data_IF_075184082143
#
_entry.id   IF_075184082143
#
_cell.length_a   1.000
_cell.length_b   1.000
_cell.length_c   1.000
_cell.angle_alpha   90.00
_cell.angle_beta   90.00
_cell.angle_gamma   90.00
#
_symmetry.space_group_name_H-M   'P 1'
#
loop_
_entity.id
_entity.type
_entity.pdbx_description
1 polymer ?
#
# COMPACT_ATOMS: atom_id res chain seq x y z
N UNK A 1 -29.27 22.96 -17.79
CA UNK A 1 -29.99 21.81 -17.85
C UNK A 1 -31.56 21.62 -17.29
N UNK A 2 -32.29 20.78 -18.48
CA UNK A 2 -33.20 20.33 -18.13
C UNK A 2 -34.21 19.62 -17.26
N UNK A 3 -33.77 20.05 -15.81
CA UNK A 3 -34.17 19.21 -14.58
C UNK A 3 -35.97 18.56 -14.61
N UNK A 4 -35.92 17.52 -14.78
CA UNK A 4 -37.51 17.13 -14.37
C UNK A 4 -38.13 17.40 -13.14
N UNK A 5 -38.83 17.98 -13.17
CA UNK A 5 -39.41 18.90 -11.71
C UNK A 5 -40.37 17.94 -10.78
N UNK A 6 -40.74 17.01 -11.34
CA UNK A 6 -41.36 15.80 -10.82
C UNK A 6 -40.43 14.46 -9.86
N UNK A 7 -39.05 15.08 -10.58
CA UNK A 7 -37.91 14.36 -10.05
C UNK A 7 -37.11 14.71 -8.78
N UNK A 8 -37.23 16.36 -9.07
CA UNK A 8 -36.55 17.18 -8.07
C UNK A 8 -37.42 16.90 -6.85
N UNK A 9 -38.94 17.30 -7.30
CA UNK A 9 -39.88 16.88 -5.95
C UNK A 9 -39.43 15.54 -5.10
N UNK A 10 -39.46 14.49 -5.86
CA UNK A 10 -39.29 13.14 -5.44
C UNK A 10 -37.62 13.00 -4.54
N UNK A 11 -36.51 13.66 -5.35
CA UNK A 11 -35.49 13.64 -4.35
C UNK A 11 -35.38 14.67 -3.00
N UNK A 12 -36.19 15.94 -3.04
CA UNK A 12 -36.29 16.55 -2.33
C UNK A 12 -37.18 16.08 -0.73
N UNK A 13 -38.17 15.33 -1.09
CA UNK A 13 -38.75 14.59 -0.65
C UNK A 13 -38.03 13.74 0.17
N UNK A 14 -37.46 12.71 -0.35
CA UNK A 14 -36.46 11.70 0.29
C UNK A 14 -35.24 11.93 1.10
N UNK A 15 -34.59 13.27 1.05
CA UNK A 15 -33.70 14.47 1.64
C UNK A 15 -34.70 15.18 2.46
N UNK A 16 -35.76 14.91 2.72
CA UNK A 16 -36.46 16.01 3.56
C UNK A 16 -35.66 16.24 5.30
N UNK A 17 -36.04 15.29 5.81
CA UNK A 17 -35.17 14.73 6.79
C UNK A 17 -33.48 14.57 6.98
N UNK A 18 -32.98 15.10 5.79
CA UNK A 18 -31.09 14.68 5.81
C UNK A 18 -30.63 15.59 5.99
N UNK A 19 -30.22 15.55 7.65
CA UNK A 19 -29.61 16.84 8.23
C UNK A 19 -28.49 17.89 7.23
N UNK A 20 -27.32 17.04 6.45
CA UNK A 20 -26.67 17.66 5.85
C UNK A 20 -27.54 18.46 4.79
N UNK A 21 -29.08 17.62 3.88
CA UNK A 21 -29.55 18.48 3.09
C UNK A 21 -30.37 20.03 3.87
N UNK A 22 -30.54 19.21 4.62
CA UNK A 22 -30.97 20.61 5.57
C UNK A 22 -30.13 22.10 5.46
N UNK A 23 -29.26 21.43 5.75
CA UNK A 23 -28.17 22.77 6.08
C UNK A 23 -27.86 23.70 4.70
N UNK A 24 -27.42 22.41 4.13
CA UNK A 24 -27.27 23.00 2.28
C UNK A 24 -27.87 24.02 2.10
N UNK A 25 -29.66 23.56 2.02
CA UNK A 25 -30.50 24.41 1.92
C UNK A 25 -30.75 25.64 2.87
N UNK A 26 -29.95 25.86 4.29
CA UNK A 26 -30.32 26.63 4.76
C UNK A 26 -29.28 27.88 4.57
N UNK A 27 -27.61 27.46 3.90
CA UNK A 27 -27.39 28.14 3.20
C UNK A 27 -27.77 29.10 2.02
N UNK A 28 -28.64 29.03 1.52
CA UNK A 28 -29.21 29.49 0.46
C UNK A 28 -30.36 31.16 1.61
N UNK A 29 -29.90 30.49 2.53
CA UNK A 29 -30.34 32.02 3.53
C UNK A 29 -29.06 33.13 3.99
N UNK A 30 -27.78 32.26 3.89
CA UNK A 30 -26.84 33.40 4.37
C UNK A 30 -26.18 34.41 3.31
N UNK A 31 -26.17 35.45 3.86
CA UNK A 31 -25.84 37.02 3.33
C UNK A 31 -23.81 36.73 2.99
N UNK A 32 -23.93 37.22 1.45
CA UNK A 32 -22.52 36.80 0.89
C UNK A 32 -22.28 35.18 0.33
N UNK A 33 -23.16 34.48 0.25
CA UNK A 33 -22.98 33.09 -0.57
C UNK A 33 -22.18 33.11 -1.50
N UNK A 34 -22.07 33.97 -2.06
CA UNK A 34 -21.17 34.09 -3.33
C UNK A 34 -19.85 34.20 -2.78
N UNK A 35 -19.23 34.15 -1.59
CA UNK A 35 -18.21 34.21 -1.41
C UNK A 35 -17.94 32.87 -0.55
N UNK A 36 -18.90 32.03 -0.62
CA UNK A 36 -18.16 30.99 -0.23
C UNK A 36 -18.64 29.99 -1.90
N UNK A 37 -17.18 29.24 -1.43
CA UNK A 37 -17.31 27.92 -2.29
C UNK A 37 -17.11 26.44 -1.91
N UNK A 38 -18.48 25.78 -2.12
CA UNK A 38 -18.73 24.36 -1.83
C UNK A 38 -17.36 23.68 -2.90
N UNK A 39 -16.31 22.81 -3.02
CA UNK A 39 -16.06 22.18 -4.24
C UNK A 39 -16.30 20.48 -3.90
N UNK A 40 -17.36 19.64 -4.63
CA UNK A 40 -16.94 18.13 -4.07
C UNK A 40 -15.70 17.70 -5.13
N UNK A 41 -14.59 17.46 -4.81
CA UNK A 41 -13.72 16.79 -5.39
C UNK A 41 -14.05 15.07 -5.59
N UNK A 42 -14.86 15.18 -6.73
CA UNK A 42 -15.27 14.13 -7.09
C UNK A 42 -14.50 13.58 -8.20
N UNK A 43 -13.13 13.69 -7.95
CA UNK A 43 -12.08 13.11 -9.30
C UNK A 43 -12.19 11.29 -8.78
N UNK A 44 -12.63 10.43 -9.59
CA UNK A 44 -12.43 9.01 -9.66
C UNK A 44 -11.76 8.50 -9.44
N UNK A 45 -10.30 9.17 -10.11
CA UNK A 45 -9.24 8.88 -10.01
C UNK A 45 -8.70 8.06 -8.41
N UNK A 46 -8.69 7.17 -8.42
CA UNK A 46 -7.21 6.19 -7.77
C UNK A 46 -7.49 6.18 -6.37
N UNK A 47 -8.29 6.28 -5.15
CA UNK A 47 -8.50 5.89 -4.30
C UNK A 47 -7.75 4.59 -3.36
N UNK A 48 -6.78 5.02 -2.65
CA UNK A 48 -5.47 3.91 -2.16
C UNK A 48 -6.16 2.89 -0.81
N UNK A 49 -7.41 3.29 -0.77
CA UNK A 49 -8.36 2.47 0.13
C UNK A 49 -9.58 1.55 -0.55
N UNK A 50 -9.33 1.51 -1.92
CA UNK A 50 -10.23 0.46 -2.47
C UNK A 50 -9.87 0.06 -3.74
N UNK A 51 -10.06 -0.92 -4.01
CA UNK A 51 -9.36 -2.09 -5.47
C UNK A 51 -9.69 -0.75 -6.18
N UNK A 52 -8.36 -0.32 -6.48
CA UNK A 52 -8.07 0.69 -7.99
C UNK A 52 -6.64 -0.32 -8.95
N UNK A 53 -6.69 0.10 -10.30
CA UNK A 53 -5.44 -0.15 -10.90
C UNK A 53 -4.43 0.94 -11.10
N UNK A 54 -3.43 0.42 -10.99
CA UNK A 54 -2.21 0.60 -10.32
C UNK A 54 -1.81 2.23 -11.07
N UNK A 55 -1.75 3.30 -10.31
CA UNK A 55 -0.74 4.29 -10.46
C UNK A 55 0.57 4.54 -9.69
N UNK A 56 1.89 3.91 -9.85
CA UNK A 56 3.14 4.20 -8.95
C UNK A 56 3.30 3.12 -8.19
N UNK A 57 4.73 2.55 -8.07
CA UNK A 57 5.45 1.91 -6.68
C UNK A 57 6.40 2.83 -6.27
N UNK A 58 5.79 2.67 -5.07
CA UNK A 58 6.64 3.68 -4.12
C UNK A 58 7.45 2.82 -3.18
N UNK A 59 9.10 2.68 -3.68
CA UNK A 59 10.10 2.16 -2.36
C UNK A 59 9.86 3.32 -1.67
N UNK A 60 9.32 2.59 -0.31
CA UNK A 60 9.70 3.62 1.03
C UNK A 60 11.49 3.48 1.55
N UNK A 61 11.76 4.44 1.70
CA UNK A 61 12.54 4.60 2.96
C UNK A 61 14.20 4.17 2.12
N UNK A 62 14.39 5.58 1.29
CA UNK A 62 15.87 6.09 1.06
C UNK A 62 15.08 7.28 0.34
N UNK A 63 15.68 8.44 1.37
CA UNK A 63 15.03 9.99 1.40
C UNK A 63 16.59 10.44 -0.09
N UNK A 64 16.15 10.93 -0.57
CA UNK A 64 17.14 12.04 -1.75
C UNK A 64 16.00 13.28 -1.47
N UNK A 65 16.80 14.20 -1.09
CA UNK A 65 16.08 15.81 -1.11
C UNK A 65 16.14 16.09 -2.51
N UNK A 66 14.71 16.27 -2.49
CA UNK A 66 13.90 16.66 -3.85
C UNK A 66 13.00 16.16 -5.10
N UNK A 67 12.21 14.99 -4.67
CA UNK A 67 11.55 13.78 -4.97
C UNK A 67 9.96 14.34 -4.35
N UNK A 68 8.99 15.65 -4.32
CA UNK A 68 8.17 15.84 -3.68
C UNK A 68 7.02 15.38 -4.61
N UNK A 69 6.38 14.52 -4.27
CA UNK A 69 4.54 14.57 -4.95
C UNK A 69 3.38 15.37 -4.18
N UNK A 70 4.21 16.99 -4.12
CA UNK A 70 3.38 17.87 -3.47
C UNK A 70 2.42 18.50 -3.68
N UNK A 71 1.18 17.61 -4.28
CA UNK A 71 0.26 18.01 -5.11
C UNK A 71 -0.62 16.56 -5.87
N UNK A 72 -0.65 15.25 -4.96
CA UNK A 72 -1.71 14.22 -5.59
C UNK A 72 -2.26 13.69 -4.40
N UNK A 73 -3.33 13.67 -4.60
CA UNK A 73 -4.62 12.95 -4.15
C UNK A 73 -5.59 13.42 -2.87
N UNK A 74 -7.01 13.68 -2.78
CA UNK A 74 -7.18 13.93 -1.02
C UNK A 74 -8.88 14.07 -1.73
N UNK A 75 -9.39 12.80 -1.52
CA UNK A 75 -11.39 12.75 -1.63
C UNK A 75 -11.57 13.74 -0.74
N UNK A 76 -12.24 15.11 -0.44
CA UNK A 76 -12.33 15.75 -0.04
C UNK A 76 -13.31 16.53 -0.44
N UNK A 77 -14.48 17.09 0.25
CA UNK A 77 -15.28 17.98 0.64
C UNK A 77 -14.76 19.04 0.73
N UNK A 78 -14.24 20.52 0.14
CA UNK A 78 -13.63 21.47 0.50
C UNK A 78 -14.08 22.72 0.36
N UNK A 79 -14.29 23.20 1.33
CA UNK A 79 -15.13 24.53 1.93
C UNK A 79 -14.17 25.80 2.13
N UNK A 80 -14.60 26.82 1.22
CA UNK A 80 -13.90 28.26 1.30
C UNK A 80 -15.00 29.29 2.15
N UNK A 81 -14.24 29.94 3.23
CA UNK A 81 -14.57 31.17 3.54
C UNK A 81 -13.80 31.99 2.98
N UNK A 82 -13.94 33.52 2.01
CA UNK A 82 -12.83 34.18 1.90
C UNK A 82 -12.00 34.91 3.02
N UNK A 83 -10.82 34.61 2.33
CA UNK A 83 -9.72 34.91 3.24
C UNK A 83 -9.46 33.72 5.00
N UNK A 84 -10.18 33.18 4.69
CA UNK A 84 -9.96 32.04 5.69
C UNK A 84 -9.04 30.83 4.98
N UNK A 85 -8.05 30.39 5.78
CA UNK A 85 -8.20 28.63 5.33
C UNK A 85 -8.59 27.57 4.48
N UNK A 86 -8.25 26.79 3.86
CA UNK A 86 -9.42 25.93 3.38
C UNK A 86 -9.57 24.92 3.91
N UNK A 87 -11.02 24.50 4.45
CA UNK A 87 -11.25 23.12 5.16
C UNK A 87 -11.46 22.12 4.69
N UNK A 88 -11.08 21.12 5.22
CA UNK A 88 -10.85 19.65 4.46
C UNK A 88 -11.71 18.58 5.11
N UNK A 89 -13.02 18.32 4.29
CA UNK A 89 -14.23 17.03 4.97
C UNK A 89 -13.37 15.68 3.96
N UNK A 90 -12.44 15.03 5.14
CA UNK A 90 -11.88 13.82 3.84
C UNK A 90 -13.04 12.58 3.91
N UNK A 91 -12.65 12.13 2.82
CA UNK A 91 -13.09 10.49 2.84
C UNK A 91 -13.50 9.64 3.86
N UNK A 92 -12.44 9.67 5.00
CA UNK A 92 -12.51 8.70 6.01
C UNK A 92 -13.58 9.56 7.53
N UNK A 93 -13.83 10.39 7.15
CA UNK A 93 -14.56 10.74 8.08
C UNK A 93 -15.83 10.69 7.70
N UNK A 94 -17.26 10.23 8.63
CA UNK A 94 -18.20 9.58 8.95
C UNK A 94 -19.14 10.34 8.21
N UNK A 95 -19.19 11.55 8.17
CA UNK A 95 -20.38 12.44 7.04
C UNK A 95 -19.36 12.35 5.80
N UNK A 96 -18.40 12.05 5.41
CA UNK A 96 -17.98 12.06 3.87
C UNK A 96 -18.91 11.49 3.17
N UNK A 97 -19.29 10.53 3.41
CA UNK A 97 -19.95 9.45 2.40
C UNK A 97 -21.74 9.76 2.16
N UNK A 98 -22.31 10.29 3.18
CA UNK A 98 -23.67 11.07 3.54
C UNK A 98 -23.75 12.49 2.85
N UNK A 99 -22.33 13.56 2.91
CA UNK A 99 -22.37 14.64 1.91
C UNK A 99 -21.93 14.33 0.74
N UNK A 100 -21.51 13.36 0.16
CA UNK A 100 -20.75 12.79 -1.34
C UNK A 100 -21.77 11.93 -1.91
N UNK A 101 -22.64 11.39 -1.38
CA UNK A 101 -23.56 10.12 -2.01
C UNK A 101 -25.30 10.44 -0.88
N UNK A 102 -25.70 12.12 -1.31
CA UNK A 102 -26.79 11.92 -0.13
C UNK A 102 -28.44 10.82 -0.63
N UNK A 103 -28.42 10.66 -1.68
CA UNK A 103 -29.09 9.81 -2.02
C UNK A 103 -29.01 7.95 -1.56
N UNK A 104 -27.59 7.96 -1.23
CA UNK A 104 -27.69 6.42 -0.88
C UNK A 104 -27.79 6.27 0.72
N UNK A 105 -27.95 7.63 1.42
CA UNK A 105 -28.14 8.07 2.73
C UNK A 105 -29.21 9.23 2.93
N UNK A 106 -30.32 8.55 2.53
CA UNK A 106 -31.69 9.55 2.57
C UNK A 106 -31.43 10.42 4.11
N UNK A 107 -31.50 10.06 5.32
CA UNK A 107 -31.45 10.38 6.42
C UNK A 107 -30.20 10.77 6.91
N UNK A 108 -28.92 10.90 6.17
CA UNK A 108 -27.49 11.51 6.95
C UNK A 108 -27.40 10.04 7.57
N UNK A 109 -27.42 9.06 7.38
CA UNK A 109 -26.64 8.41 8.29
C UNK A 109 -25.45 8.02 7.87
N UNK A 110 -24.44 7.41 9.14
CA UNK A 110 -23.27 7.37 8.85
C UNK A 110 -22.93 6.47 7.98
N UNK A 111 -21.88 6.75 6.94
CA UNK A 111 -21.29 5.33 6.09
C UNK A 111 -20.88 4.42 6.88
N UNK A 112 -19.12 4.02 6.37
CA UNK A 112 -18.55 3.17 7.17
C UNK A 112 -18.01 3.89 8.46
N UNK A 113 -18.40 2.89 9.75
CA UNK A 113 -18.16 3.63 11.12
C UNK A 113 -17.36 2.04 11.83
N UNK A 114 -16.28 2.17 12.49
CA UNK A 114 -15.94 1.02 13.65
C UNK A 114 -16.16 0.30 14.47
N UNK A 115 -17.87 0.34 14.39
CA UNK A 115 -18.83 0.00 15.14
C UNK A 115 -20.03 -1.00 14.16
N UNK A 116 -19.96 -0.96 12.98
CA UNK A 116 -20.98 -1.68 12.17
C UNK A 116 -20.56 -3.03 12.69
N UNK A 117 -21.70 -3.52 12.78
CA UNK A 117 -22.19 -4.81 13.26
C UNK A 117 -21.88 -5.44 12.01
N UNK A 118 -21.00 -6.06 12.19
CA UNK A 118 -20.94 -7.51 11.18
C UNK A 118 -21.98 -8.62 10.94
N UNK A 119 -22.96 -9.31 10.24
CA UNK A 119 -23.78 -9.93 10.18
C UNK A 119 -23.11 -11.26 10.53
N UNK A 120 -23.45 -12.13 11.60
CA UNK A 120 -22.94 -13.34 12.22
C UNK A 120 -21.67 -13.47 13.20
N UNK A 121 -21.51 -12.02 13.92
CA UNK A 121 -20.60 -12.13 15.14
C UNK A 121 -22.14 -12.42 16.12
N UNK A 122 -21.52 -13.86 17.05
CA UNK A 122 -22.26 -14.13 18.10
C UNK A 122 -21.53 -13.38 19.19
N UNK A 123 -22.32 -12.81 20.23
CA UNK A 123 -21.83 -12.31 21.38
C UNK A 123 -20.74 -13.30 22.47
N UNK A 124 -19.58 -12.73 22.06
CA UNK A 124 -18.56 -13.12 22.85
C UNK A 124 -17.48 -11.63 23.44
N UNK A 125 -18.57 -11.67 24.95
CA UNK A 125 -18.77 -10.17 25.39
C UNK A 125 -16.99 -10.77 26.45
N UNK A 126 -15.98 -10.46 26.31
CA UNK A 126 -14.81 -9.97 26.83
C UNK A 126 -14.02 -8.96 26.07
N UNK A 127 -14.44 -7.65 26.33
CA UNK A 127 -13.79 -6.22 25.78
C UNK A 127 -13.15 -6.21 27.43
N UNK A 128 -11.61 -5.67 27.25
CA UNK A 128 -10.54 -5.49 27.56
C UNK A 128 -11.34 -3.71 27.76
N UNK A 129 -12.30 -2.68 28.19
CA UNK A 129 -12.93 -1.67 27.95
C UNK A 129 -11.56 -0.80 28.77
N UNK A 130 -10.60 -0.41 27.56
CA UNK A 130 -9.64 0.94 27.58
C UNK A 130 -10.82 2.02 27.47
N UNK A 131 -10.60 3.04 28.33
CA UNK A 131 -11.14 3.93 28.09
C UNK A 131 -10.96 5.01 27.06
N UNK A 132 -11.61 4.88 26.31
CA UNK A 132 -11.71 5.33 24.99
C UNK A 132 -13.06 6.06 24.55
N UNK A 133 -13.99 6.33 25.48
CA UNK A 133 -14.92 7.22 26.02
C UNK A 133 -15.24 8.18 25.07
N UNK A 134 -14.09 8.86 25.87
CA UNK A 134 -13.93 10.66 25.19
C UNK A 134 -13.43 10.54 24.10
N UNK A 135 -13.03 9.76 23.12
CA UNK A 135 -12.79 9.69 21.47
C UNK A 135 -14.03 9.30 21.17
N UNK A 136 -14.71 8.56 20.95
CA UNK A 136 -16.01 8.04 20.29
C UNK A 136 -16.87 8.92 20.82
N UNK A 137 -17.27 9.92 21.54
CA UNK A 137 -17.84 10.84 22.00
C UNK A 137 -17.39 12.32 21.05
N UNK A 138 -15.97 12.39 20.95
CA UNK A 138 -15.29 13.84 19.96
C UNK A 138 -15.85 13.52 18.74
N UNK A 139 -15.67 12.40 18.06
CA UNK A 139 -16.07 12.04 16.65
C UNK A 139 -17.33 12.05 16.70
N UNK A 140 -18.03 11.28 17.09
CA UNK A 140 -19.54 11.39 17.16
C UNK A 140 -20.12 12.70 17.08
N UNK A 141 -20.06 13.25 18.32
CA UNK A 141 -20.44 14.90 18.24
C UNK A 141 -19.84 15.91 17.38
N UNK A 142 -18.89 15.44 16.40
CA UNK A 142 -18.38 16.36 15.10
C UNK A 142 -18.95 15.64 14.02
N UNK A 143 -19.07 14.77 14.32
CA UNK A 143 -20.24 13.57 12.72
C UNK A 143 -21.09 14.12 12.33
N UNK A 144 -22.51 13.94 13.94
CA UNK A 144 -23.77 13.98 13.79
C UNK A 144 -24.31 15.36 13.74
N UNK A 145 -23.88 16.11 13.62
CA UNK A 145 -24.11 17.95 14.27
C UNK A 145 -23.37 18.59 13.07
N UNK A 146 -24.90 18.96 12.35
CA UNK A 146 -24.56 20.03 11.10
C UNK A 146 -23.91 21.71 11.39
N UNK A 147 -24.23 21.54 12.99
CA UNK A 147 -23.52 22.87 13.26
C UNK A 147 -21.58 23.27 12.99
N UNK A 148 -21.39 21.58 13.62
CA UNK A 148 -19.77 21.45 13.61
C UNK A 148 -19.35 21.41 12.13
N UNK A 149 -20.08 21.28 11.01
CA UNK A 149 -19.30 20.99 9.79
C UNK A 149 -18.13 22.64 9.65
N UNK A 150 -16.77 22.04 9.26
CA UNK A 150 -16.13 23.06 9.03
C UNK A 150 -15.26 23.32 10.25
N UNK A 151 -15.45 22.74 11.43
CA UNK A 151 -14.65 22.81 12.40
C UNK A 151 -13.31 21.65 12.00
N UNK A 152 -11.77 21.81 12.17
CA UNK A 152 -10.97 21.16 11.83
C UNK A 152 -10.57 19.89 13.17
N UNK A 153 -11.43 18.70 13.08
CA UNK A 153 -11.11 17.55 13.78
C UNK A 153 -9.68 17.06 13.49
N UNK A 154 -9.35 17.10 14.60
CA UNK A 154 -7.96 16.66 14.36
C UNK A 154 -7.59 14.75 15.36
N UNK A 155 -7.67 13.48 14.13
CA UNK A 155 -7.99 12.91 13.97
C UNK A 155 -6.79 12.28 15.54
N UNK A 156 -7.02 11.84 16.36
CA UNK A 156 -5.96 11.63 17.35
C UNK A 156 -5.09 10.12 16.83
N UNK A 157 -3.43 10.51 17.58
CA UNK A 157 -2.42 9.91 16.68
C UNK A 157 -2.61 7.58 16.83
N UNK A 158 -3.87 7.68 17.73
CA UNK A 158 -4.80 5.77 18.00
C UNK A 158 -5.68 5.46 16.41
N UNK A 159 -5.83 7.14 15.90
CA UNK A 159 -6.24 6.41 14.36
C UNK A 159 -5.68 6.02 13.22
N UNK A 160 -5.59 4.34 12.83
CA UNK A 160 -4.67 3.49 11.94
C UNK A 160 -4.56 4.32 10.98
N UNK A 161 -3.64 4.95 9.59
CA UNK A 161 -3.34 5.63 8.47
C UNK A 161 -4.00 6.85 8.42
N UNK A 162 -4.03 7.64 9.75
CA UNK A 162 -4.29 9.32 9.29
C UNK A 162 -2.77 9.62 9.62
N UNK A 163 -3.22 11.11 9.48
CA UNK A 163 -1.85 11.56 9.65
C UNK A 163 -0.84 11.65 10.23
N UNK A 164 -1.63 11.84 11.86
CA UNK A 164 -0.76 11.81 13.25
C UNK A 164 -0.45 10.49 13.39
N UNK A 165 -0.82 9.33 12.97
CA UNK A 165 -0.62 7.98 13.09
C UNK A 165 0.45 7.41 12.50
N UNK A 166 0.32 8.18 10.85
CA UNK A 166 1.88 8.15 9.78
C UNK A 166 2.80 8.90 10.51
N UNK A 167 2.66 10.08 11.02
CA UNK A 167 3.81 10.93 11.89
C UNK A 167 4.51 9.77 12.78
N UNK A 168 3.81 9.36 13.49
CA UNK A 168 4.31 8.68 14.89
C UNK A 168 5.15 7.55 14.06
N UNK A 169 4.19 6.85 13.62
CA UNK A 169 5.10 5.66 12.98
C UNK A 169 6.27 5.84 12.26
N UNK A 170 6.76 6.67 11.47
CA UNK A 170 7.29 7.21 11.02
C UNK A 170 8.58 7.70 12.19
N UNK A 171 8.33 8.41 13.14
CA UNK A 171 9.06 9.03 13.96
C UNK A 171 9.17 7.85 14.95
N UNK A 172 8.90 6.87 14.76
CA UNK A 172 9.25 5.66 15.65
C UNK A 172 10.19 4.68 15.20
N UNK A 173 10.18 4.65 13.90
CA UNK A 173 10.89 3.95 12.32
C UNK A 173 12.35 4.78 12.52
N UNK A 174 12.31 5.97 12.73
CA UNK A 174 13.40 6.55 12.72
C UNK A 174 14.39 6.32 14.21
N UNK A 175 13.23 6.58 15.15
CA UNK A 175 13.89 6.45 16.61
C UNK A 175 14.83 5.06 16.51
N UNK A 176 14.07 3.62 15.58
CA UNK A 176 14.85 2.63 15.94
C UNK A 176 16.23 2.53 14.86
N UNK A 177 16.22 3.31 14.40
CA UNK A 177 17.40 2.94 13.09
C UNK A 177 18.46 4.18 13.71
N UNK A 178 18.24 4.96 14.81
CA UNK A 178 18.84 5.91 15.64
C UNK A 178 19.49 4.78 16.52
N UNK A 179 18.76 4.25 16.97
CA UNK A 179 19.21 3.62 18.27
C UNK A 179 20.04 2.22 17.80
N UNK A 180 19.58 1.55 16.50
CA UNK A 180 20.47 0.69 16.07
C UNK A 180 21.13 0.06 14.69
N UNK A 181 20.66 1.26 14.68
CA UNK A 181 22.13 1.43 13.09
C UNK A 181 20.57 1.66 11.74
N UNK A 182 21.21 1.46 10.35
CA UNK A 182 21.02 1.42 9.29
C UNK A 182 20.25 -0.17 8.86
N UNK A 183 19.33 -0.15 8.30
CA UNK A 183 18.71 -1.40 7.59
C UNK A 183 19.83 -1.83 6.88
N UNK A 184 19.99 -3.63 6.85
CA UNK A 184 21.27 -4.07 6.31
C UNK A 184 20.50 -4.71 5.27
N UNK A 185 18.93 -5.19 5.61
CA UNK A 185 18.34 -6.05 4.54
C UNK A 185 17.17 -5.03 4.39
N UNK A 186 16.33 -5.19 2.87
CA UNK A 186 15.29 -4.82 2.35
C UNK A 186 14.55 -5.72 1.84
N UNK A 187 12.85 -6.40 1.99
CA UNK A 187 12.77 -7.69 1.77
C UNK A 187 11.43 -7.02 1.56
N UNK A 188 11.07 -7.56 0.37
CA UNK A 188 9.14 -7.77 -0.25
C UNK A 188 8.86 -8.62 -0.45
N UNK A 189 7.20 -8.84 -0.47
CA UNK A 189 6.40 -9.81 -0.43
C UNK A 189 5.68 -9.25 -1.12
N UNK A 190 5.13 -9.63 -2.36
CA UNK A 190 3.82 -9.50 -3.15
C UNK A 190 2.88 -10.81 -3.10
N UNK A 191 1.95 -10.81 -3.00
CA UNK A 191 0.31 -11.70 -2.23
C UNK A 191 0.56 -12.40 -3.36
N UNK A 192 0.65 -13.84 -3.88
CA UNK A 192 0.01 -14.39 -5.04
C UNK A 192 -1.09 -14.93 -5.08
N UNK A 193 -2.28 -14.37 -5.82
CA UNK A 193 -3.56 -15.11 -5.15
C UNK A 193 -3.73 -16.73 -5.74
N UNK A 194 -2.73 -16.93 -6.82
CA UNK A 194 -2.80 -18.28 -6.80
C UNK A 194 -2.25 -19.30 -5.98
N UNK A 195 -1.90 -19.14 -5.03
CA UNK A 195 -1.15 -19.87 -4.13
C UNK A 195 -2.26 -21.44 -4.11
N UNK A 196 -2.04 -22.19 -3.69
CA UNK A 196 -2.65 -23.80 -3.77
C UNK A 196 -3.88 -23.58 -2.78
N UNK A 197 -3.23 -22.93 -1.53
CA UNK A 197 -3.92 -22.84 -0.53
C UNK A 197 -5.43 -21.81 -0.81
N UNK A 198 -5.13 -20.79 -1.57
CA UNK A 198 -6.30 -20.11 -1.84
C UNK A 198 -6.83 -21.17 -3.25
N UNK A 199 -6.51 -21.57 -3.95
CA UNK A 199 -7.11 -22.24 -5.26
C UNK A 199 -8.14 -23.33 -5.21
N UNK A 200 -7.53 -23.89 -4.17
CA UNK A 200 -8.10 -25.48 -3.99
C UNK A 200 -9.85 -25.07 -2.90
N UNK A 201 -9.82 -23.89 -2.58
CA UNK A 201 -11.23 -23.30 -1.61
C UNK A 201 -11.55 -22.49 -2.49
N UNK A 202 -11.36 -22.46 -3.34
CA UNK A 202 -12.51 -21.53 -4.95
C UNK A 202 -13.46 -22.85 -5.12
N UNK A 203 -14.77 -22.36 -5.50
CA UNK A 203 -15.89 -22.92 -5.79
C UNK A 203 -15.67 -23.23 -7.08
N UNK A 204 -16.56 -24.02 -8.16
CA UNK A 204 -16.79 -23.82 -9.59
C UNK A 204 -16.82 -22.25 -10.23
N UNK A 205 -15.81 -21.60 -10.69
CA UNK A 205 -16.25 -20.65 -11.62
C UNK A 205 -16.02 -19.24 -10.59
N UNK A 206 -15.47 -19.60 -9.23
CA UNK A 206 -14.53 -18.83 -8.57
C UNK A 206 -13.43 -18.21 -9.09
N UNK A 207 -12.86 -16.71 -8.89
CA UNK A 207 -11.35 -16.14 -8.75
C UNK A 207 -11.11 -15.91 -7.80
N UNK A 208 -9.61 -15.57 -7.29
CA UNK A 208 -9.06 -15.13 -6.36
C UNK A 208 -9.31 -13.96 -5.80
N UNK A 209 -9.76 -12.85 -7.03
CA UNK A 209 -11.16 -11.93 -7.03
C UNK A 209 -12.15 -12.29 -6.21
N UNK A 210 -12.83 -12.73 -6.27
CA UNK A 210 -13.98 -12.94 -5.61
C UNK A 210 -14.14 -13.53 -4.23
N UNK A 211 -13.10 -13.97 -3.80
CA UNK A 211 -12.37 -14.32 -2.00
C UNK A 211 -11.69 -13.60 -1.80
N UNK A 212 -11.58 -12.22 -1.26
CA UNK A 212 -10.43 -11.23 -0.79
C UNK A 212 -10.13 -11.68 0.55
N UNK A 213 -11.22 -12.38 0.90
CA UNK A 213 -10.95 -12.80 2.41
C UNK A 213 -10.32 -13.90 2.85
N UNK A 214 -10.33 -14.61 1.49
CA UNK A 214 -9.76 -15.89 1.64
C UNK A 214 -8.16 -15.81 0.97
N UNK A 215 -7.78 -14.74 0.28
CA UNK A 215 -6.57 -14.44 -0.14
C UNK A 215 -6.22 -13.52 0.97
N UNK A 216 -6.87 -12.29 1.72
CA UNK A 216 -5.98 -11.97 2.89
C UNK A 216 -5.78 -12.76 4.16
N UNK A 217 -6.39 -13.77 4.35
CA UNK A 217 -5.88 -15.00 5.35
C UNK A 217 -4.73 -15.69 4.69
N UNK A 218 -4.81 -16.16 3.81
CA UNK A 218 -3.75 -16.98 3.02
C UNK A 218 -2.13 -15.85 3.29
N UNK A 219 -2.38 -15.04 3.26
CA UNK A 219 -1.63 -13.92 3.22
C UNK A 219 -0.76 -13.80 4.33
N UNK A 220 -2.05 -13.52 5.39
CA UNK A 220 -1.55 -13.16 6.61
C UNK A 220 -1.05 -14.39 7.21
N UNK A 221 -1.30 -15.32 7.17
CA UNK A 221 -0.80 -16.49 6.80
C UNK A 221 1.03 -17.07 7.06
N UNK A 222 1.09 -16.64 5.59
CA UNK A 222 2.20 -16.81 5.16
C UNK A 222 3.54 -15.27 5.60
N UNK A 223 2.97 -14.38 5.46
CA UNK A 223 3.72 -13.38 6.11
C UNK A 223 3.83 -13.26 8.01
N UNK A 224 3.16 -14.31 8.82
CA UNK A 224 3.76 -14.27 9.95
C UNK A 224 4.74 -15.51 9.45
N UNK A 225 4.62 -16.67 9.05
CA UNK A 225 5.36 -17.18 8.61
C UNK A 225 6.56 -16.94 8.17
N UNK A 226 6.75 -16.00 7.53
CA UNK A 226 8.22 -15.13 7.03
C UNK A 226 8.02 -14.51 8.14
N UNK A 227 7.99 -13.79 8.70
CA UNK A 227 8.38 -13.17 10.06
C UNK A 227 9.28 -14.22 10.65
N UNK A 228 8.82 -14.93 11.33
CA UNK A 228 9.13 -16.22 12.21
C UNK A 228 10.51 -16.63 11.55
N UNK A 229 10.31 -16.73 10.39
CA UNK A 229 11.44 -17.52 9.89
C UNK A 229 12.71 -16.40 9.81
N UNK A 230 12.49 -15.49 9.18
CA UNK A 230 13.61 -14.16 9.35
C UNK A 230 14.19 -13.62 10.85
N UNK A 231 12.98 -14.03 11.53
CA UNK A 231 13.27 -13.52 12.87
C UNK A 231 13.62 -14.36 14.23
N UNK A 232 12.79 -15.35 14.37
CA UNK A 232 12.79 -16.48 15.17
C UNK A 232 13.95 -17.89 14.77
N UNK A 233 13.62 -17.81 13.51
CA UNK A 233 14.43 -18.79 12.54
C UNK A 233 15.64 -18.47 12.33
N UNK A 234 16.30 -17.20 12.22
CA UNK A 234 17.63 -16.17 12.23
C UNK A 234 17.78 -16.66 10.37
N UNK A 235 17.00 -16.95 9.49
CA UNK A 235 17.69 -16.92 8.39
C UNK A 235 18.46 -16.51 7.65
N UNK A 236 18.62 -14.94 8.00
CA UNK A 236 19.58 -14.07 7.79
C UNK A 236 21.02 -13.89 8.76
N UNK A 237 20.81 -14.96 9.67
CA UNK A 237 21.33 -14.10 11.04
C UNK A 237 20.35 -13.48 12.05
N UNK A 238 21.54 -13.20 13.09
CA UNK A 238 20.57 -12.58 14.40
C UNK A 238 19.91 -11.07 13.87
N UNK A 239 18.62 -10.71 14.27
CA UNK A 239 18.16 -9.51 13.90
C UNK A 239 18.49 -8.77 15.00
N UNK A 240 18.76 -7.52 14.79
CA UNK A 240 18.58 -6.77 16.39
C UNK A 240 16.99 -5.78 16.44
N UNK A 241 16.66 -5.25 15.49
CA UNK A 241 15.31 -4.36 15.51
C UNK A 241 15.03 -4.66 13.38
N UNK A 242 13.60 -4.33 13.22
CA UNK A 242 13.21 -4.90 12.32
C UNK A 242 11.71 -3.94 12.24
N UNK A 243 11.83 -3.23 11.15
CA UNK A 243 10.24 -2.13 11.06
C UNK A 243 9.49 -3.31 9.63
N UNK A 244 8.47 -3.47 9.55
CA UNK A 244 7.69 -3.74 8.14
C UNK A 244 6.21 -2.84 8.12
N UNK A 245 5.95 -3.15 6.98
CA UNK A 245 4.31 -2.29 6.43
C UNK A 245 3.74 -3.00 5.66
N UNK A 246 2.47 -3.59 5.15
CA UNK A 246 2.01 -4.19 4.96
C UNK A 246 0.93 -3.44 3.91
N UNK A 247 1.32 -2.97 2.81
CA UNK A 247 0.09 -2.21 1.98
C UNK A 247 -0.66 -2.80 0.70
N UNK A 248 -1.16 -2.53 0.23
CA UNK A 248 -2.29 -2.99 -0.84
C UNK A 248 -1.96 -2.76 -2.41
N UNK A 249 -1.22 -3.61 -3.01
CA UNK A 249 -0.80 -3.48 -4.32
C UNK A 249 -1.81 -3.73 -5.64
N UNK A 250 -1.35 -3.43 -6.69
CA UNK A 250 -2.08 -3.90 -7.86
C UNK A 250 -3.64 -4.69 -7.74
N UNK A 251 -5.07 -4.31 -7.97
CA UNK A 251 -6.01 -5.06 -7.77
C UNK A 251 -6.34 -5.01 -6.57
N UNK A 252 -5.77 -4.62 -5.00
CA UNK A 252 -5.66 -4.63 -3.45
C UNK A 252 -5.45 -6.22 -3.34
N UNK A 253 -4.03 -6.07 -3.96
CA UNK A 253 -3.42 -7.50 -3.21
C UNK A 253 -2.66 -7.11 -2.16
N UNK A 254 -2.13 -8.07 -0.82
CA UNK A 254 -1.77 -7.65 0.34
C UNK A 254 -0.19 -7.58 -0.84
N UNK A 255 1.17 -6.45 -0.10
CA UNK A 255 2.52 -6.37 -0.56
C UNK A 255 3.17 -5.81 0.99
N UNK A 256 3.92 -6.76 1.22
CA UNK A 256 5.02 -6.34 2.53
C UNK A 256 6.31 -5.77 1.93
N UNK A 257 6.60 -4.72 2.81
CA UNK A 257 7.80 -3.96 2.93
C UNK A 257 8.65 -4.34 4.45
N UNK A 258 9.61 -4.86 4.10
CA UNK A 258 10.23 -5.49 5.28
C UNK A 258 11.99 -4.86 5.40
N UNK A 259 12.11 -4.31 6.44
CA UNK A 259 13.40 -3.45 6.99
C UNK A 259 14.35 -4.63 8.33
N UNK A 260 15.79 -4.54 7.67
CA UNK A 260 16.05 -6.07 8.81
C UNK A 260 17.15 -4.69 9.14
N UNK A 261 17.48 -4.50 10.50
CA UNK A 261 18.77 -4.24 11.05
C UNK A 261 18.97 -5.59 12.02
N UNK A 262 20.63 -5.97 11.36
CA UNK A 262 21.06 -7.15 11.92
C UNK A 262 22.46 -6.67 12.95
N UNK A 263 22.48 -8.04 13.89
CA UNK A 263 23.26 -7.51 14.88
C UNK A 263 24.56 -8.07 14.45
N UNK A 264 26.17 -7.21 14.46
CA UNK A 264 27.40 -6.91 14.51
C UNK A 264 27.90 -8.24 13.67
N UNK A 265 27.63 -9.29 14.24
CA UNK A 265 28.36 -10.59 13.38
C UNK A 265 26.89 -11.12 11.83
N UNK A 266 25.85 -10.56 12.08
CA UNK A 266 24.74 -11.10 10.90
C UNK A 266 24.91 -10.53 9.84
N UNK A 267 25.70 -8.89 10.01
CA UNK A 267 25.77 -7.83 8.75
C UNK A 267 26.62 -8.39 7.61
N UNK A 268 25.69 -8.05 6.42
CA UNK A 268 26.64 -8.26 5.28
C UNK A 268 27.72 -7.22 5.32
N UNK A 269 28.84 -7.73 4.86
CA UNK A 269 29.96 -6.63 4.73
C UNK A 269 30.66 -6.49 3.52
N UNK A 270 30.38 -8.19 2.74
CA UNK A 270 31.32 -8.04 1.27
C UNK A 270 30.45 -8.72 0.23
N UNK A 271 31.10 -8.47 -1.03
CA UNK A 271 30.47 -9.13 -2.34
C UNK A 271 29.71 -10.65 -1.58
N UNK A 272 30.85 -11.38 -1.20
CA UNK A 272 30.81 -12.66 -1.22
C UNK A 272 29.32 -12.99 -0.30
N UNK A 273 29.54 -12.11 1.18
CA UNK A 273 27.84 -12.09 1.96
C UNK A 273 27.31 -11.41 1.08
N UNK A 274 27.25 -10.83 0.21
CA UNK A 274 25.59 -11.09 -0.35
C UNK A 274 25.56 -12.19 -1.06
N UNK A 275 26.57 -12.38 -2.32
CA UNK A 275 25.99 -13.64 -2.66
C UNK A 275 25.94 -15.24 -2.68
N UNK A 276 26.14 -15.21 -0.94
CA UNK A 276 25.24 -16.36 -0.40
C UNK A 276 24.37 -16.30 0.01
N UNK A 277 23.63 -14.90 -0.15
CA UNK A 277 21.89 -14.82 0.09
C UNK A 277 20.90 -14.45 -0.62
N UNK A 278 21.76 -13.80 -2.00
CA UNK A 278 21.12 -13.24 -2.84
C UNK A 278 21.48 -13.55 -4.01
N UNK A 279 20.48 -13.98 -4.57
CA UNK A 279 21.13 -13.83 -6.41
C UNK A 279 20.26 -13.36 -7.38
N UNK A 280 20.74 -12.68 -8.54
CA UNK A 280 20.07 -12.05 -9.73
C UNK A 280 20.28 -12.89 -10.98
N UNK A 281 20.74 -14.02 -11.07
CA UNK A 281 20.70 -14.94 -11.88
C UNK A 281 19.51 -15.98 -12.04
N UNK A 282 19.41 -16.54 -13.61
CA UNK A 282 18.60 -17.37 -13.38
C UNK A 282 18.88 -18.66 -13.25
N UNK A 283 18.37 -19.70 -12.87
CA UNK A 283 19.36 -20.67 -11.90
C UNK A 283 19.30 -21.66 -13.15
N UNK A 284 20.26 -22.38 -13.24
CA UNK A 284 20.37 -23.77 -14.26
C UNK A 284 19.55 -24.56 -14.30
N UNK A 285 18.48 -24.79 -15.65
CA UNK A 285 17.35 -25.73 -15.71
C UNK A 285 17.23 -27.18 -15.45
N UNK A 286 18.61 -27.51 -15.95
CA UNK A 286 18.87 -29.13 -15.53
C UNK A 286 19.30 -29.30 -14.34
N UNK A 287 19.76 -28.76 -13.40
CA UNK A 287 20.51 -28.86 -12.20
C UNK A 287 19.51 -28.02 -10.90
N UNK A 288 18.49 -27.09 -11.03
CA UNK A 288 17.54 -26.66 -10.23
C UNK A 288 16.19 -26.18 -11.43
N UNK A 289 15.39 -27.37 -11.54
CA UNK A 289 14.50 -27.05 -12.44
C UNK A 289 13.50 -26.33 -11.51
N UNK A 290 12.90 -26.89 -10.51
CA UNK A 290 11.84 -26.04 -9.48
C UNK A 290 12.69 -24.31 -9.05
N UNK A 291 13.40 -24.15 -9.21
CA UNK A 291 13.86 -23.24 -8.86
C UNK A 291 14.10 -22.21 -9.90
N UNK A 292 14.64 -22.78 -10.92
CA UNK A 292 14.33 -22.06 -12.33
C UNK A 292 12.97 -21.68 -12.76
N UNK A 293 12.24 -22.74 -12.77
CA UNK A 293 10.56 -22.07 -12.84
C UNK A 293 10.12 -21.30 -12.12
N UNK A 294 10.41 -21.28 -10.70
CA UNK A 294 9.97 -20.03 -9.83
C UNK A 294 10.43 -18.91 -10.01
N UNK A 295 11.75 -18.87 -10.57
CA UNK A 295 12.79 -17.47 -10.81
C UNK A 295 12.12 -16.65 -12.00
N UNK A 296 11.94 -17.49 -12.94
CA UNK A 296 11.23 -17.39 -14.47
C UNK A 296 9.78 -16.91 -14.38
N UNK A 297 8.84 -17.39 -13.49
CA UNK A 297 7.05 -17.19 -13.19
C UNK A 297 7.12 -15.98 -12.30
N UNK A 298 8.23 -15.68 -11.38
CA UNK A 298 7.88 -14.49 -10.08
C UNK A 298 9.11 -13.37 -10.28
N UNK A 299 10.26 -13.83 -10.62
CA UNK A 299 11.34 -12.78 -10.64
C UNK A 299 12.04 -12.19 -11.50
N UNK A 300 11.39 -12.68 -12.62
CA UNK A 300 11.63 -11.67 -13.96
C UNK A 300 11.16 -10.16 -13.88
N UNK A 301 11.70 -9.43 -14.11
CA UNK A 301 10.98 -7.67 -14.28
C UNK A 301 10.55 -7.99 -16.07
N UNK A 302 9.23 -7.52 -15.84
CA UNK A 302 8.45 -8.03 -17.36
C UNK A 302 8.99 -7.14 -18.67
N UNK A 303 9.49 -7.59 -20.31
CA UNK A 303 9.50 -6.80 -20.86
C UNK A 303 9.48 -5.06 -20.92
N UNK A 304 10.02 -4.33 -20.81
CA UNK A 304 9.64 -3.04 -20.76
C UNK A 304 11.03 -2.38 -21.89
N UNK A 305 11.06 -1.01 -21.60
CA UNK A 305 11.90 -0.30 -22.41
C UNK A 305 11.83 -0.38 -24.03
N UNK A 306 12.99 -0.54 -25.09
CA UNK A 306 13.07 -0.85 -25.94
C UNK A 306 11.85 -2.01 -26.60
N UNK A 307 11.74 -2.64 -25.68
CA UNK A 307 11.03 -4.30 -25.69
C UNK A 307 9.24 -3.74 -25.57
N UNK A 308 9.35 -3.20 -24.67
CA UNK A 308 7.83 -2.85 -24.23
C UNK A 308 7.86 -1.25 -23.82
N UNK A 309 7.62 -0.16 -24.82
CA UNK A 309 7.35 0.76 -24.12
C UNK A 309 5.97 1.61 -23.22
N UNK A 310 4.96 0.83 -23.66
CA UNK A 310 4.03 0.98 -22.81
C UNK A 310 3.37 0.06 -21.40
N UNK A 311 4.84 -0.16 -21.14
CA UNK A 311 4.77 -0.68 -19.44
C UNK A 311 4.71 0.34 -18.75
N UNK A 312 3.93 0.17 -17.30
CA UNK A 312 3.82 1.09 -16.17
C UNK A 312 5.04 1.45 -15.32
N UNK A 313 6.10 0.75 -15.72
CA UNK A 313 7.55 1.27 -15.25
C UNK A 313 8.39 2.16 -16.29
N UNK A 314 7.23 2.89 -17.17
CA UNK A 314 8.26 3.34 -18.10
C UNK A 314 7.85 4.56 -17.45
N UNK A 315 8.83 5.70 -17.26
CA UNK A 315 9.11 6.87 -17.14
C UNK A 315 9.73 7.60 -17.79
N UNK A 316 9.49 8.97 -18.52
CA UNK A 316 10.38 9.69 -19.55
C UNK A 316 10.97 8.82 -20.26
N UNK A 317 10.35 7.47 -20.74
CA UNK A 317 11.21 6.82 -22.30
C UNK A 317 12.43 6.10 -21.30
N UNK A 318 12.30 5.84 -20.22
CA UNK A 318 13.38 5.11 -19.47
C UNK A 318 12.43 4.04 -18.37
N UNK A 319 13.46 3.06 -18.13
CA UNK A 319 12.49 1.96 -16.95
C UNK A 319 12.78 2.77 -15.74
N UNK A 320 11.97 3.28 -14.69
CA UNK A 320 12.40 3.83 -13.30
C UNK A 320 13.01 2.58 -12.68
N UNK A 321 13.47 1.36 -12.78
CA UNK A 321 13.69 0.59 -11.89
C UNK A 321 15.35 0.11 -12.84
N UNK A 322 15.46 0.61 -13.74
CA UNK A 322 16.94 0.59 -14.66
C UNK A 322 16.47 -0.79 -14.99
N UNK A 323 15.90 -1.36 -15.58
CA UNK A 323 15.91 -2.35 -16.28
C UNK A 323 15.29 -2.32 -18.11
N UNK A 324 16.68 -3.23 -19.03
CA UNK A 324 17.30 -4.25 -18.14
C UNK A 324 18.50 -3.85 -17.61
N UNK A 325 19.27 -4.28 -16.76
CA UNK A 325 20.19 -3.99 -16.03
C UNK A 325 21.38 -4.23 -16.58
N UNK A 326 22.66 -3.90 -16.22
CA UNK A 326 24.18 -4.32 -17.12
C UNK A 326 24.36 -5.67 -16.49
N UNK A 327 25.23 -6.58 -17.21
CA UNK A 327 25.87 -7.62 -17.10
C UNK A 327 27.00 -7.55 -15.77
N UNK A 328 27.37 -8.35 -14.77
CA UNK A 328 28.42 -8.18 -14.27
C UNK A 328 29.16 -9.46 -13.43
N UNK A 329 29.65 -9.94 -13.95
CA UNK A 329 30.61 -10.93 -13.73
C UNK A 329 30.66 -11.20 -12.43
N UNK A 330 31.19 -10.37 -11.19
CA UNK A 330 31.29 -10.81 -10.15
C UNK A 330 29.93 -9.49 -9.22
N UNK A 331 29.72 -9.38 -8.27
CA UNK A 331 28.71 -8.81 -7.41
C UNK A 331 29.58 -7.42 -6.84
N UNK A 332 29.10 -6.15 -7.21
CA UNK A 332 30.09 -5.14 -6.88
C UNK A 332 29.56 -4.56 -5.54
N UNK A 333 30.01 -4.02 -4.72
CA UNK A 333 29.91 -2.76 -3.53
C UNK A 333 29.42 -1.60 -4.35
N UNK A 334 27.95 -1.04 -4.52
CA UNK A 334 27.89 0.44 -4.84
C UNK A 334 28.23 1.38 -3.74
N UNK A 335 28.75 2.29 -4.48
CA UNK A 335 29.04 3.72 -3.25
C UNK A 335 27.45 4.33 -3.48
N UNK A 336 26.99 4.61 -2.21
CA UNK A 336 25.89 4.91 -1.48
C UNK A 336 24.78 4.59 -2.56
N UNK A 337 25.02 2.96 -2.74
CA UNK A 337 23.98 2.49 -3.33
C UNK A 337 23.64 0.87 -3.00
N UNK A 338 22.59 0.59 -3.64
CA UNK A 338 22.37 -0.64 -3.91
C UNK A 338 23.46 -1.48 -4.72
N UNK A 339 24.02 -2.83 -4.13
CA UNK A 339 25.21 -3.69 -4.79
C UNK A 339 24.66 -3.34 -5.96
N UNK A 340 25.78 -3.75 -6.79
CA UNK A 340 25.61 -4.26 -8.20
C UNK A 340 25.59 -5.71 -8.21
N UNK A 341 24.42 -6.47 -8.15
CA UNK A 341 24.51 -8.02 -8.45
C UNK A 341 25.17 -8.78 -9.31
N UNK A 342 26.03 -9.73 -9.14
CA UNK A 342 26.17 -11.02 -10.53
C UNK A 342 25.62 -10.92 -11.15
N UNK A 343 25.40 -10.76 -12.48
CA UNK A 343 24.41 -10.84 -13.89
C UNK A 343 25.34 -11.43 -14.54
N UNK A 344 25.56 -12.55 -14.93
CA UNK A 344 26.77 -13.30 -16.03
C UNK A 344 26.32 -13.54 -17.12
N UNK A 345 27.01 -12.79 -18.33
CA UNK A 345 26.55 -13.08 -20.08
C UNK A 345 26.80 -14.87 -19.79
N UNK A 346 25.80 -15.94 -19.81
CA UNK A 346 25.86 -17.15 -19.46
C UNK A 346 25.06 -17.60 -20.93
N UNK A 347 24.40 -16.86 -21.80
CA UNK A 347 23.83 -17.24 -22.56
C UNK A 347 21.93 -17.82 -22.39
N UNK A 348 22.41 -17.94 -20.91
CA UNK A 348 20.74 -18.44 -20.79
C UNK A 348 19.57 -17.07 -21.33
N UNK A 349 18.79 -17.58 -21.50
CA UNK A 349 17.72 -17.04 -22.18
C UNK A 349 16.50 -17.60 -22.10
N UNK A 350 14.78 -16.84 -21.63
CA UNK A 350 13.81 -17.36 -21.50
C UNK A 350 12.45 -16.74 -22.32
N UNK A 351 11.69 -17.07 -22.79
CA UNK A 351 10.49 -16.28 -23.54
C UNK A 351 9.22 -15.87 -22.12
N UNK A 352 9.41 -14.57 -22.41
CA UNK A 352 8.44 -13.78 -21.28
C UNK A 352 7.75 -12.93 -22.23
N UNK A 353 6.78 -13.19 -22.51
CA UNK A 353 5.49 -11.91 -23.09
C UNK A 353 5.52 -11.84 -24.50
N UNK A 354 6.35 -12.64 -25.49
CA UNK A 354 6.86 -12.29 -26.87
C UNK A 354 8.37 -11.87 -26.64
N UNK A 355 9.38 -11.81 -25.56
CA UNK A 355 10.18 -11.28 -25.52
C UNK A 355 11.19 -12.24 -24.92
N UNK A 356 12.59 -12.49 -25.28
CA UNK A 356 13.71 -13.49 -24.81
C UNK A 356 14.46 -12.26 -23.72
N UNK A 357 14.48 -13.06 -22.52
CA UNK A 357 15.43 -12.30 -21.51
C UNK A 357 16.12 -13.19 -20.84
N UNK A 358 17.09 -12.53 -20.33
CA UNK A 358 18.64 -12.79 -20.08
C UNK A 358 18.63 -12.88 -18.35
N UNK A 359 19.82 -13.05 -17.59
CA UNK A 359 20.21 -12.53 -16.19
C UNK A 359 19.65 -11.05 -15.91
N UNK A 360 19.50 -9.91 -16.76
CA UNK A 360 19.49 -8.53 -16.78
C UNK A 360 18.37 -8.01 -16.26
N UNK A 361 17.19 -8.95 -16.55
CA UNK A 361 15.55 -8.91 -15.93
C UNK A 361 15.61 -9.86 -14.89
N UNK A 362 16.60 -9.97 -14.06
CA UNK A 362 16.17 -10.92 -12.89
C UNK A 362 15.97 -9.71 -11.78
N UNK A 363 15.10 -9.84 -10.91
CA UNK A 363 14.40 -9.10 -9.56
C UNK A 363 15.46 -10.17 -8.86
N UNK A 364 16.30 -9.09 -7.70
CA UNK A 364 16.99 -9.98 -6.56
C UNK A 364 15.77 -10.41 -6.08
N UNK A 365 17.04 -11.48 -5.84
CA UNK A 365 16.15 -12.87 -4.08
C UNK A 365 16.79 -13.69 -3.75
N UNK A 366 16.31 -14.23 -2.52
CA UNK A 366 16.13 -15.35 -1.91
C UNK A 366 15.98 -16.41 -2.20
N UNK A 367 17.10 -17.80 -2.98
CA UNK A 367 16.48 -18.60 -3.52
C UNK A 367 15.68 -19.40 -2.27
N UNK A 368 15.55 -19.83 -1.02
CA UNK A 368 15.14 -20.37 -0.38
C UNK A 368 13.38 -19.37 0.04
N UNK A 369 13.46 -18.44 -0.08
CA UNK A 369 12.16 -17.58 0.59
C UNK A 369 11.63 -18.00 -0.81
N UNK A 370 11.90 -17.81 -1.76
CA UNK A 370 10.92 -18.28 -3.39
C UNK A 370 10.59 -19.46 -3.13
N UNK A 371 11.52 -20.72 -2.78
CA UNK A 371 10.55 -21.88 -3.52
C UNK A 371 10.12 -22.02 -1.99
N UNK A 372 10.01 -21.58 -0.66
CA UNK A 372 9.09 -21.51 0.47
C UNK A 372 8.06 -21.06 0.09
N UNK A 373 8.05 -19.39 -0.58
CA UNK A 373 6.93 -18.65 -0.46
C UNK A 373 5.95 -18.59 -1.80
N UNK A 374 6.42 -19.30 -3.01
CA UNK A 374 5.88 -19.20 -4.05
C UNK A 374 5.32 -18.37 -4.79
N UNK A 375 5.94 -16.79 -4.19
CA UNK A 375 5.47 -15.73 -4.74
C UNK A 375 6.45 -15.02 -5.15
N UNK A 376 6.12 -13.72 -5.74
CA UNK A 376 7.47 -12.71 -6.12
C UNK A 376 7.91 -12.05 -4.73
N UNK A 377 9.26 -12.34 -4.52
CA UNK A 377 10.12 -11.94 -2.52
C UNK A 377 11.27 -10.89 -3.38
N UNK A 378 11.33 -9.69 -3.25
CA UNK A 378 12.49 -9.13 -3.79
C UNK A 378 13.43 -9.30 -2.61
N UNK A 379 14.61 -8.94 -2.60
CA UNK A 379 15.99 -9.24 -1.48
C UNK A 379 17.29 -8.39 -1.82
N UNK A 380 16.73 -7.61 -1.25
CA UNK A 380 18.29 -6.19 -1.60
C UNK A 380 19.31 -6.11 -0.07
N UNK A 381 20.14 -5.94 -0.41
CA UNK A 381 21.27 -5.55 0.59
C UNK A 381 21.32 -3.66 0.21
N UNK A 382 20.75 -2.90 1.90
CA UNK A 382 20.75 -1.74 2.00
C UNK A 382 21.82 -1.29 2.87
N UNK A 383 22.91 -2.19 2.69
CA UNK A 383 23.93 -1.45 4.04
C UNK A 383 25.21 -0.50 3.70
N UNK A 384 25.14 -0.34 2.35
CA UNK A 384 25.95 0.74 1.86
C UNK A 384 25.08 1.82 1.39
N UNK A 385 23.99 2.36 1.51
CA UNK A 385 23.51 2.97 1.04
C UNK A 385 23.44 4.08 2.69
N UNK A 386 23.64 5.47 2.18
CA UNK A 386 23.77 6.89 3.17
C UNK A 386 22.35 7.65 3.61
N UNK A 387 21.94 7.35 4.37
CA UNK A 387 21.04 8.44 4.93
C UNK A 387 21.09 9.79 4.98
#
# INVERSE_FOLDING_TARGET
PNLRLDLIRKILAILEHNPYAQVFKSLGVVPNLDEYRISLNTDIKLDQRRYNAPTTSQVAAIWVEGSDPQKTFDRSVIVYGKGERPLYIRAYYGCYDPLSYPLFFPRGEIGWNRLMPYIGAADDTNQDLVDDTGLVDTVIAGESRGDRIGKRIVLPRTFPGGDRDMQRRFLDAMAIVQRWGKPDYFVTMTCNPYWEEITIELLLGQLPQDRPDLVARVYRAKQRSMMDLLIKGKHFGEVAAYVHVTEFQKRGLPHEHILLIMKAKSKLRTPDDYDRVISAEIPDKNKYPVLHDLVVKHMLHGPCGALKKSCPCMIDGQCRFHYPRDFCDATLQGKDSYPIYRRRDDGVRVRIRGADLDNRWVVPYNPFLLMTYNCHINVEACSSIKA
#
